data_IF_410063898303
#
_entry.id   IF_410063898303
#
_cell.length_a   1.000
_cell.length_b   1.000
_cell.length_c   1.000
_cell.angle_alpha   90.00
_cell.angle_beta   90.00
_cell.angle_gamma   90.00
#
_symmetry.space_group_name_H-M   'P 1'
#
loop_
_entity.id
_entity.type
_entity.pdbx_description
1 polymer ?
#
# COMPACT_ATOMS: atom_id res chain seq x y z
N UNK A 1 -39.83 22.38 14.72
CA UNK A 1 -38.58 22.05 15.31
C UNK A 1 -37.98 22.64 16.84
N UNK A 2 -37.85 23.98 16.61
CA UNK A 2 -37.51 24.75 17.76
C UNK A 2 -38.41 24.69 18.94
N UNK A 3 -39.67 24.64 18.67
CA UNK A 3 -40.81 24.36 19.56
C UNK A 3 -40.47 23.16 20.51
N UNK A 4 -40.26 22.05 19.97
CA UNK A 4 -39.74 20.63 20.46
C UNK A 4 -38.85 21.00 21.20
N UNK A 5 -37.67 21.34 20.89
CA UNK A 5 -35.95 21.37 21.34
C UNK A 5 -36.42 22.82 22.77
N UNK A 6 -37.30 23.22 22.47
CA UNK A 6 -37.57 24.35 23.53
C UNK A 6 -38.28 24.05 24.65
N UNK A 7 -39.13 23.25 24.61
CA UNK A 7 -40.40 22.97 25.51
C UNK A 7 -39.23 21.29 26.06
N UNK A 8 -38.72 20.36 25.87
CA UNK A 8 -37.60 19.62 26.00
C UNK A 8 -36.71 20.24 26.74
N UNK A 9 -36.05 21.69 26.67
CA UNK A 9 -35.58 22.43 27.52
C UNK A 9 -36.06 22.96 28.99
N UNK A 10 -37.22 22.95 28.59
CA UNK A 10 -38.15 23.26 29.49
C UNK A 10 -38.66 22.50 30.49
N UNK A 11 -38.85 21.36 30.14
CA UNK A 11 -39.39 20.54 31.06
C UNK A 11 -38.11 20.06 32.00
N UNK A 12 -36.64 19.72 31.14
CA UNK A 12 -35.31 19.34 31.82
C UNK A 12 -35.34 20.37 32.72
N UNK A 13 -35.58 21.68 33.00
CA UNK A 13 -35.31 22.61 34.13
C UNK A 13 -36.24 22.96 35.03
N UNK A 14 -37.02 22.10 34.95
CA UNK A 14 -38.67 22.38 36.11
C UNK A 14 -38.28 21.33 37.37
N UNK A 15 -37.82 20.25 37.54
CA UNK A 15 -37.26 19.30 38.58
C UNK A 15 -35.72 19.83 39.55
N UNK A 16 -35.07 20.17 38.38
CA UNK A 16 -33.29 20.25 38.98
C UNK A 16 -33.20 21.72 39.90
N UNK A 17 -32.81 21.73 41.18
CA UNK A 17 -32.61 22.79 41.66
C UNK A 17 -30.66 23.26 41.14
N UNK A 18 -30.67 23.19 40.49
CA UNK A 18 -29.40 23.30 39.77
C UNK A 18 -28.51 24.44 40.13
N UNK A 19 -27.61 25.00 40.74
CA UNK A 19 -27.32 26.45 40.98
C UNK A 19 -26.61 26.70 39.76
N UNK A 20 -26.19 28.15 39.38
CA UNK A 20 -26.06 28.77 38.20
C UNK A 20 -25.13 27.89 37.26
N UNK A 21 -24.08 27.38 38.15
CA UNK A 21 -22.57 27.22 37.24
C UNK A 21 -23.33 25.41 36.39
N UNK A 22 -24.03 25.09 37.23
CA UNK A 22 -24.66 23.61 36.82
C UNK A 22 -25.80 23.69 35.28
N UNK A 23 -26.74 24.81 35.43
CA UNK A 23 -27.77 25.45 34.17
C UNK A 23 -26.90 25.77 32.86
N UNK A 24 -25.28 26.31 33.25
CA UNK A 24 -24.60 26.65 32.06
C UNK A 24 -24.03 25.50 31.14
N UNK A 25 -23.92 24.70 32.14
CA UNK A 25 -23.69 22.97 31.60
C UNK A 25 -24.03 22.66 30.94
N UNK A 26 -25.15 22.11 31.72
CA UNK A 26 -26.39 21.57 30.79
C UNK A 26 -26.74 22.11 29.51
N UNK A 27 -26.89 23.98 29.73
CA UNK A 27 -27.50 24.44 28.54
C UNK A 27 -25.96 24.32 27.11
N UNK A 28 -24.77 24.31 27.76
CA UNK A 28 -23.40 23.82 27.04
C UNK A 28 -23.41 22.33 26.09
N UNK A 29 -23.92 21.82 26.88
CA UNK A 29 -24.13 20.48 26.36
C UNK A 29 -25.10 20.36 25.13
N UNK A 30 -26.21 20.46 25.73
CA UNK A 30 -27.69 20.84 25.18
C UNK A 30 -27.35 21.47 23.28
N UNK A 31 -26.69 22.60 23.09
CA UNK A 31 -26.38 23.05 22.30
C UNK A 31 -24.95 22.44 21.21
N UNK A 32 -23.81 21.74 21.98
CA UNK A 32 -22.94 20.54 21.37
C UNK A 32 -24.22 19.83 20.71
N UNK A 33 -25.09 18.94 21.30
CA UNK A 33 -26.12 17.81 20.70
C UNK A 33 -26.48 18.62 19.84
N UNK A 34 -27.32 19.44 19.89
CA UNK A 34 -28.24 20.44 18.67
C UNK A 34 -26.65 20.45 17.41
N UNK A 35 -25.68 20.85 17.88
CA UNK A 35 -24.48 21.30 16.78
C UNK A 35 -24.26 19.77 15.86
N UNK A 36 -23.88 18.35 16.51
CA UNK A 36 -24.01 16.93 16.34
C UNK A 36 -24.57 16.71 15.44
N UNK A 37 -26.44 16.86 15.90
CA UNK A 37 -27.75 16.22 15.24
C UNK A 37 -27.97 17.37 14.15
N UNK A 38 -27.76 18.64 13.77
CA UNK A 38 -27.68 19.60 12.36
C UNK A 38 -26.90 19.13 11.48
N UNK A 39 -25.30 19.08 11.70
CA UNK A 39 -24.24 17.98 11.32
C UNK A 39 -24.58 17.02 10.76
N UNK A 40 -25.35 16.24 11.57
CA UNK A 40 -26.26 14.79 10.73
C UNK A 40 -27.36 14.88 9.74
N UNK A 41 -27.79 16.17 9.94
CA UNK A 41 -28.90 16.85 8.94
C UNK A 41 -28.53 17.12 7.55
N UNK A 42 -27.03 17.48 7.41
CA UNK A 42 -25.92 17.68 6.32
C UNK A 42 -25.57 16.77 5.58
N UNK A 43 -25.81 16.59 4.21
CA UNK A 43 -25.50 15.84 3.25
C UNK A 43 -23.83 15.88 3.51
N UNK A 44 -23.22 16.69 4.48
CA UNK A 44 -21.51 16.72 4.29
C UNK A 44 -21.00 15.47 5.48
N UNK A 45 -21.64 14.59 5.93
CA UNK A 45 -21.52 13.35 6.79
C UNK A 45 -20.72 12.13 6.15
N UNK A 46 -21.52 12.06 4.61
CA UNK A 46 -21.59 10.94 3.86
C UNK A 46 -20.44 11.64 2.82
N UNK A 47 -20.21 12.97 2.47
CA UNK A 47 -19.38 13.87 1.54
C UNK A 47 -17.82 13.57 2.56
N UNK A 48 -17.84 13.54 3.39
CA UNK A 48 -16.78 13.51 4.58
C UNK A 48 -16.13 12.13 4.52
N UNK A 49 -17.18 11.31 4.64
CA UNK A 49 -16.93 9.64 4.86
C UNK A 49 -16.53 9.05 3.45
N UNK A 50 -16.75 9.44 2.09
CA UNK A 50 -16.42 9.25 0.92
C UNK A 50 -15.28 9.64 0.78
N UNK A 51 -14.91 10.94 0.76
CA UNK A 51 -13.73 11.88 1.00
C UNK A 51 -12.32 11.14 1.61
N UNK A 52 -12.83 10.42 2.47
CA UNK A 52 -11.88 9.82 3.67
C UNK A 52 -11.39 8.46 3.05
N UNK A 53 -12.94 8.21 2.69
CA UNK A 53 -12.45 6.48 1.84
C UNK A 53 -11.63 6.78 0.87
N UNK A 54 -11.91 7.16 -0.13
CA UNK A 54 -11.82 7.59 -1.28
C UNK A 54 -10.06 8.18 -1.00
N UNK A 55 -9.50 8.72 -0.21
CA UNK A 55 -8.48 9.07 0.29
C UNK A 55 -7.50 8.00 0.72
N UNK A 56 -8.07 6.91 1.72
CA UNK A 56 -7.20 6.17 2.09
C UNK A 56 -6.89 5.24 1.30
N UNK A 57 -8.24 4.60 0.33
CA UNK A 57 -7.59 4.26 -0.91
C UNK A 57 -6.74 4.64 -1.66
N UNK A 58 -6.68 6.07 -2.19
CA UNK A 58 -5.78 6.35 -3.09
C UNK A 58 -3.85 6.70 -2.23
N UNK A 59 -3.64 6.40 -1.30
CA UNK A 59 -3.32 6.39 -0.27
C UNK A 59 -2.59 4.73 -0.20
N UNK A 60 -3.67 4.01 -0.35
CA UNK A 60 -3.50 2.58 -0.25
C UNK A 60 -2.64 2.22 -1.18
N UNK A 61 -2.93 2.46 -2.68
CA UNK A 61 -3.22 1.99 -4.05
C UNK A 61 -2.01 3.22 -4.37
N UNK A 62 -0.96 4.07 -3.86
CA UNK A 62 0.12 4.67 -4.28
C UNK A 62 1.04 4.12 -3.58
N UNK A 63 1.02 3.16 -2.14
CA UNK A 63 1.45 2.36 -1.38
C UNK A 63 1.73 1.42 -1.98
N UNK A 64 1.00 0.28 -2.49
CA UNK A 64 1.10 -0.41 -3.56
C UNK A 64 1.80 -0.22 -4.60
N UNK A 65 2.09 0.67 -5.57
CA UNK A 65 2.31 1.12 -6.93
C UNK A 65 4.00 1.40 -6.47
N UNK A 66 4.07 2.23 -5.34
CA UNK A 66 5.86 1.96 -4.68
C UNK A 66 6.51 0.78 -4.59
N UNK A 67 5.66 0.07 -4.01
CA UNK A 67 6.49 -1.05 -3.89
C UNK A 67 6.30 -1.83 -5.33
N UNK A 68 5.14 -1.90 -5.93
CA UNK A 68 5.97 -2.85 -7.55
C UNK A 68 6.95 -2.15 -8.12
N UNK A 69 6.70 -0.62 -8.11
CA UNK A 69 8.57 -0.09 -8.72
C UNK A 69 9.98 -0.16 -8.23
N UNK A 70 9.58 -0.96 -7.01
CA UNK A 70 10.80 -1.02 -6.20
C UNK A 70 11.27 -3.03 -6.51
N UNK A 71 10.62 -3.60 -6.99
CA UNK A 71 11.06 -4.61 -7.24
C UNK A 71 12.54 -4.88 -8.19
N UNK A 72 13.67 -4.93 -7.27
CA UNK A 72 14.83 -5.58 -8.19
C UNK A 72 15.00 -6.38 -9.45
N UNK A 73 15.44 -5.82 -10.31
CA UNK A 73 15.53 -6.55 -11.71
C UNK A 73 17.48 -6.52 -12.27
N UNK A 74 17.05 -7.43 -12.83
CA UNK A 74 18.88 -8.21 -13.20
C UNK A 74 18.93 -7.48 -14.09
N UNK A 75 17.99 -6.71 -15.38
CA UNK A 75 18.16 -6.70 -16.47
C UNK A 75 18.31 -7.02 -17.82
N UNK A 76 17.82 -8.26 -17.88
CA UNK A 76 18.22 -9.64 -19.20
C UNK A 76 16.85 -9.74 -19.54
N UNK A 77 17.11 -10.24 -20.64
CA UNK A 77 16.12 -11.30 -21.49
C UNK A 77 16.46 -12.61 -21.82
N UNK A 78 15.38 -13.56 -21.01
CA UNK A 78 15.53 -14.92 -20.79
C UNK A 78 14.59 -15.50 -22.17
N UNK A 79 14.78 -16.87 -22.63
CA UNK A 79 14.78 -17.71 -23.42
C UNK A 79 14.45 -19.18 -22.64
N UNK A 80 13.52 -20.04 -22.48
CA UNK A 80 13.38 -21.28 -21.89
C UNK A 80 14.79 -21.92 -22.52
N UNK A 81 15.37 -22.86 -21.79
CA UNK A 81 16.48 -23.96 -22.03
C UNK A 81 16.60 -25.44 -21.16
N UNK A 82 16.87 -25.94 -21.90
CA UNK A 82 16.70 -27.68 -21.25
C UNK A 82 17.38 -27.69 -19.82
N UNK A 83 18.48 -26.64 -19.77
CA UNK A 83 19.72 -27.46 -18.80
C UNK A 83 19.53 -25.50 -17.52
N UNK A 84 18.41 -24.93 -17.95
CA UNK A 84 18.04 -23.34 -16.83
C UNK A 84 17.26 -22.45 -18.48
N UNK A 85 18.08 -21.36 -17.54
CA UNK A 85 17.34 -20.24 -18.51
C UNK A 85 18.40 -19.15 -19.72
N UNK A 86 18.46 -19.20 -20.33
CA UNK A 86 18.96 -19.28 -21.70
C UNK A 86 19.20 -17.12 -21.55
N UNK A 87 20.48 -16.83 -21.27
CA UNK A 87 20.73 -15.07 -21.50
C UNK A 87 20.34 -14.75 -22.83
N UNK A 88 19.34 -14.13 -23.62
CA UNK A 88 19.28 -13.59 -25.23
C UNK A 88 19.58 -12.17 -25.17
N UNK A 89 19.86 -11.24 -24.31
CA UNK A 89 19.87 -9.75 -24.57
C UNK A 89 20.29 -9.50 -22.74
N UNK A 90 21.29 -8.44 -22.40
CA UNK A 90 21.58 -7.72 -21.60
C UNK A 90 21.82 -6.37 -21.74
N UNK A 91 20.88 -5.69 -21.15
CA UNK A 91 20.72 -4.47 -20.84
C UNK A 91 22.14 -4.03 -20.20
N UNK A 92 22.42 -2.88 -21.29
CA UNK A 92 23.97 -1.91 -21.43
C UNK A 92 23.77 -1.24 -19.61
N UNK A 93 24.40 -1.28 -18.70
CA UNK A 93 24.44 -0.37 -17.33
C UNK A 93 23.54 -0.89 -16.40
N UNK A 94 22.97 -2.43 -16.47
CA UNK A 94 22.30 -3.30 -15.92
C UNK A 94 23.11 -3.57 -14.60
N UNK A 95 22.20 -5.20 -13.56
CA UNK A 95 23.14 -5.44 -12.54
C UNK A 95 23.70 -6.67 -13.35
N UNK A 96 23.04 -7.17 -14.66
CA UNK A 96 23.05 -8.43 -14.95
C UNK A 96 24.73 -7.91 -15.78
N UNK A 97 24.69 -6.52 -16.74
CA UNK A 97 25.80 -5.87 -17.14
C UNK A 97 27.37 -5.85 -16.46
N UNK A 98 26.82 -5.37 -15.28
CA UNK A 98 27.97 -5.45 -14.08
C UNK A 98 28.91 -6.22 -13.30
N UNK A 99 27.61 -7.47 -13.50
CA UNK A 99 28.04 -8.93 -13.07
C UNK A 99 28.94 -9.54 -14.05
N UNK A 100 28.64 -9.25 -15.01
CA UNK A 100 29.57 -9.56 -16.86
C UNK A 100 28.91 -11.00 -16.74
N UNK A 101 27.62 -11.16 -16.93
CA UNK A 101 26.75 -11.63 -17.71
C UNK A 101 26.63 -11.20 -19.21
N UNK A 102 26.53 -12.02 -20.07
CA UNK A 102 26.45 -12.07 -21.27
C UNK A 102 25.60 -12.99 -22.26
N UNK A 103 25.36 -12.15 -23.60
CA UNK A 103 24.44 -13.03 -24.34
C UNK A 103 24.85 -14.51 -24.68
N UNK A 104 24.10 -15.63 -24.74
CA UNK A 104 24.65 -17.13 -24.61
C UNK A 104 24.59 -17.94 -23.08
N UNK A 105 24.87 -16.73 -22.38
CA UNK A 105 24.53 -17.72 -20.87
C UNK A 105 23.62 -18.71 -20.56
N UNK A 106 23.65 -19.56 -19.66
CA UNK A 106 22.89 -20.59 -19.02
C UNK A 106 22.44 -20.54 -17.62
N UNK A 107 21.39 -19.86 -17.40
CA UNK A 107 21.38 -19.66 -15.53
C UNK A 107 20.94 -20.77 -15.41
N UNK A 108 21.52 -21.68 -14.28
CA UNK A 108 21.41 -22.73 -13.91
C UNK A 108 20.49 -22.73 -12.38
N UNK A 109 21.30 -22.12 -11.36
CA UNK A 109 20.55 -21.29 -9.86
C UNK A 109 20.80 -20.05 -9.59
N UNK A 110 19.64 -19.59 -8.89
CA UNK A 110 20.44 -18.19 -8.23
C UNK A 110 20.33 -18.79 -6.82
N UNK A 111 21.63 -18.48 -5.68
CA UNK A 111 21.44 -19.05 -3.89
C UNK A 111 21.47 -20.07 -4.26
N UNK A 112 21.96 -20.73 -4.82
CA UNK A 112 21.80 -22.43 -4.09
C UNK A 112 20.30 -22.98 -4.56
N UNK A 113 19.41 -22.32 -5.02
CA UNK A 113 17.97 -22.58 -5.68
C UNK A 113 18.04 -23.23 -7.39
N UNK A 114 17.53 -24.16 -7.72
CA UNK A 114 17.87 -24.43 -9.27
C UNK A 114 16.99 -23.81 -9.79
N UNK A 115 17.09 -23.04 -11.25
CA UNK A 115 15.91 -22.65 -11.72
C UNK A 115 15.75 -23.45 -13.28
N UNK A 116 14.45 -23.42 -13.46
CA UNK A 116 14.08 -24.68 -14.73
C UNK A 116 13.57 -23.54 -15.78
N UNK A 117 13.07 -22.74 -14.92
CA UNK A 117 11.78 -21.76 -16.11
C UNK A 117 12.25 -20.09 -16.22
N UNK A 118 12.52 -19.24 -16.85
CA UNK A 118 12.44 -17.42 -17.14
C UNK A 118 11.30 -17.46 -15.91
N UNK A 119 10.41 -17.25 -15.45
CA UNK A 119 9.50 -16.88 -14.97
C UNK A 119 9.84 -17.39 -13.25
N UNK A 120 10.40 -18.58 -12.92
CA UNK A 120 11.46 -18.85 -11.65
C UNK A 120 11.81 -18.07 -11.54
N UNK A 121 13.07 -17.85 -12.22
CA UNK A 121 14.19 -16.23 -11.87
C UNK A 121 13.60 -15.21 -11.45
N UNK A 122 12.58 -14.88 -12.63
CA UNK A 122 12.52 -13.59 -12.24
C UNK A 122 11.05 -13.69 -11.21
N UNK A 123 11.02 -14.64 -10.69
CA UNK A 123 9.86 -14.31 -9.20
C UNK A 123 10.95 -14.39 -7.97
N UNK A 124 12.51 -15.43 -8.16
CA UNK A 124 13.54 -14.88 -7.03
C UNK A 124 14.11 -13.38 -7.37
N UNK A 125 14.20 -13.30 -8.13
CA UNK A 125 14.94 -11.66 -8.13
C UNK A 125 14.13 -10.74 -7.81
N UNK A 126 12.50 -10.94 -8.20
CA UNK A 126 11.44 -9.79 -7.73
C UNK A 126 11.36 -9.84 -5.88
N UNK A 127 11.62 -10.85 -5.36
CA UNK A 127 11.48 -11.71 -4.15
C UNK A 127 12.67 -10.74 -3.13
N UNK A 128 13.88 -10.52 -4.05
CA UNK A 128 14.97 -9.59 -3.33
C UNK A 128 14.87 -8.54 -3.45
N UNK A 129 15.75 -7.86 -2.37
CA UNK A 129 15.85 -6.72 -2.24
C UNK A 129 17.07 -5.83 -3.04
N UNK A 130 16.60 -4.54 -3.25
CA UNK A 130 17.45 -3.83 -4.31
C UNK A 130 18.60 -3.62 -3.48
N UNK A 131 19.78 -3.83 -4.13
CA UNK A 131 21.05 -3.47 -3.12
C UNK A 131 21.45 -5.51 -2.45
N UNK A 132 20.61 -6.35 -2.29
CA UNK A 132 21.49 -7.54 -2.57
C UNK A 132 22.20 -8.08 -3.21
N UNK A 133 23.14 -8.82 -2.44
CA UNK A 133 24.25 -9.62 -3.32
C UNK A 133 23.54 -10.85 -3.85
N UNK A 134 23.35 -11.51 -4.81
CA UNK A 134 22.81 -13.07 -4.91
C UNK A 134 23.85 -13.40 -6.29
N UNK A 135 23.98 -14.83 -5.80
CA UNK A 135 25.02 -15.99 -6.37
C UNK A 135 24.36 -16.41 -7.49
N UNK A 136 25.32 -16.18 -8.72
CA UNK A 136 24.30 -16.68 -10.10
C UNK A 136 25.27 -17.95 -10.35
N UNK A 137 24.74 -18.71 -10.72
CA UNK A 137 25.36 -20.01 -11.24
C UNK A 137 25.27 -20.15 -12.76
N UNK A 138 26.14 -19.95 -13.95
CA UNK A 138 25.75 -20.35 -15.15
C UNK A 138 26.84 -21.02 -15.87
N UNK A 139 26.51 -21.42 -17.08
CA UNK A 139 26.91 -22.41 -17.94
C UNK A 139 27.26 -21.08 -18.93
N UNK A 140 28.53 -21.53 -19.59
CA UNK A 140 28.92 -20.20 -20.89
C UNK A 140 30.14 -21.82 -21.67
N UNK A 141 29.37 -21.54 -22.81
CA UNK A 141 30.20 -21.97 -23.80
C UNK A 141 30.66 -23.76 -23.59
N UNK A 142 29.54 -24.14 -22.63
CA UNK A 142 29.20 -25.80 -22.18
C UNK A 142 30.09 -25.91 -20.79
N UNK A 143 30.86 -24.95 -20.32
CA UNK A 143 31.71 -24.98 -19.39
C UNK A 143 30.67 -24.08 -17.82
N UNK A 144 30.40 -25.01 -17.03
CA UNK A 144 30.46 -24.66 -15.66
C UNK A 144 31.21 -24.27 -14.97
#
# INVERSE_FOLDING_TARGET
MVIAATVQAALFAIPHFYGLAWTTVLFGEGLCLLGIYLWRKTLLTPIFVHAFHNLLFVILLLAAAVSYTNAAQLGVLLDPHEEGCLIVEVMSGSAADTAGLLVDDIVTSIDDRPVESPEGLVHVIQSSQIGDRVVIAIIRNGKG
#
